data_IF_998277236210
#
_entry.id   IF_998277236210
#
_cell.length_a   1.000
_cell.length_b   1.000
_cell.length_c   1.000
_cell.angle_alpha   90.00
_cell.angle_beta   90.00
_cell.angle_gamma   90.00
#
_symmetry.space_group_name_H-M   'P 1'
#
loop_
_entity.id
_entity.type
_entity.pdbx_description
1 polymer ?
#
# COMPACT_ATOMS: atom_id res chain seq x y z
N UNK A 1 -16.10 41.01 2.93
CA UNK A 1 -17.67 39.72 3.95
C UNK A 1 -18.47 40.12 2.87
N UNK A 2 -19.42 38.88 2.70
CA UNK A 2 -20.54 38.56 1.68
C UNK A 2 -21.72 38.61 2.45
N UNK A 3 -22.85 38.62 2.43
CA UNK A 3 -23.89 38.39 2.81
C UNK A 3 -24.84 37.61 1.77
N UNK A 4 -25.98 37.60 2.33
CA UNK A 4 -26.90 36.31 1.09
C UNK A 4 -27.44 37.87 -0.44
N UNK A 5 -27.34 38.82 0.05
CA UNK A 5 -27.95 39.87 -0.59
C UNK A 5 -26.49 40.77 -1.24
N UNK A 6 -25.46 41.00 0.02
CA UNK A 6 -24.60 42.08 -0.39
C UNK A 6 -23.20 41.70 -0.28
N UNK A 7 -22.20 42.05 -1.04
CA UNK A 7 -20.78 42.43 -0.21
C UNK A 7 -20.25 43.50 0.24
N UNK A 8 -19.17 43.08 1.00
CA UNK A 8 -18.77 44.57 1.94
C UNK A 8 -17.16 44.18 2.24
N UNK A 9 -16.79 45.57 2.14
CA UNK A 9 -14.78 45.29 2.66
C UNK A 9 -14.39 45.83 3.67
N UNK A 10 -13.95 45.24 4.36
CA UNK A 10 -13.53 45.82 5.65
C UNK A 10 -12.62 47.24 5.15
N UNK A 11 -12.76 48.20 6.30
CA UNK A 11 -11.54 49.19 6.41
C UNK A 11 -10.13 49.01 6.71
N UNK A 12 -8.83 49.49 6.61
CA UNK A 12 -7.58 49.53 6.69
C UNK A 12 -7.18 48.75 8.67
N UNK A 13 -8.09 48.61 9.60
CA UNK A 13 -8.55 47.77 10.28
C UNK A 13 -8.99 47.26 10.70
N UNK A 14 -9.69 46.17 9.26
CA UNK A 14 -10.37 45.51 9.24
C UNK A 14 -12.15 45.58 10.26
N UNK A 15 -12.56 46.60 10.14
CA UNK A 15 -14.11 46.87 10.50
C UNK A 15 -14.87 47.47 9.35
N UNK A 16 -16.56 46.41 9.87
CA UNK A 16 -17.07 47.48 8.58
C UNK A 16 -17.95 47.32 9.56
N UNK A 17 -19.17 48.09 9.28
CA UNK A 17 -20.24 49.00 9.47
C UNK A 17 -21.11 48.62 8.83
N UNK A 18 -22.10 47.64 9.51
CA UNK A 18 -23.63 46.95 8.84
C UNK A 18 -24.82 47.50 9.66
N UNK A 19 -25.37 48.23 8.38
CA UNK A 19 -26.99 48.78 9.40
C UNK A 19 -27.96 47.31 9.34
N UNK A 20 -27.89 47.31 10.94
CA UNK A 20 -28.53 46.41 11.31
C UNK A 20 -30.22 46.19 10.92
N UNK A 21 -31.00 45.76 11.70
CA UNK A 21 -32.37 45.37 11.35
C UNK A 21 -32.96 44.13 11.65
N UNK A 22 -32.25 43.54 10.46
CA UNK A 22 -32.29 42.23 9.90
C UNK A 22 -31.90 40.40 10.15
N UNK A 23 -31.73 39.46 10.92
CA UNK A 23 -30.76 38.41 10.72
C UNK A 23 -29.98 38.16 9.20
N UNK A 24 -28.60 38.21 9.65
CA UNK A 24 -28.07 38.07 8.86
C UNK A 24 -26.45 36.81 8.60
N UNK A 25 -26.67 36.09 7.37
CA UNK A 25 -26.19 35.41 7.43
C UNK A 25 -25.31 35.70 5.90
N UNK A 26 -23.67 34.51 6.28
CA UNK A 26 -22.79 35.18 5.10
C UNK A 26 -21.54 34.42 5.54
N UNK A 27 -20.29 34.85 4.30
CA UNK A 27 -19.23 34.54 4.52
C UNK A 27 -17.87 35.67 4.66
N UNK A 28 -17.47 35.72 5.62
CA UNK A 28 -16.33 36.18 5.81
C UNK A 28 -14.72 35.62 5.09
N UNK A 29 -14.30 36.56 4.30
CA UNK A 29 -12.54 35.82 3.20
C UNK A 29 -11.85 37.09 3.14
N UNK A 30 -10.40 36.47 3.18
CA UNK A 30 -9.39 37.65 2.47
C UNK A 30 -8.34 36.81 1.86
N UNK A 31 -7.34 37.18 0.96
CA UNK A 31 -6.77 36.60 0.02
C UNK A 31 -5.84 36.09 1.25
N UNK A 32 -5.33 35.20 0.84
CA UNK A 32 -4.08 33.92 1.36
C UNK A 32 -5.19 33.08 2.66
N UNK A 33 -5.88 33.47 3.07
CA UNK A 33 -7.09 33.33 4.39
C UNK A 33 -7.81 32.31 3.91
N UNK A 34 -8.43 31.51 4.35
CA UNK A 34 -9.88 30.54 4.20
C UNK A 34 -10.84 31.16 4.74
N UNK A 35 -11.82 31.01 4.25
CA UNK A 35 -13.04 31.98 4.72
C UNK A 35 -14.02 30.95 5.58
N UNK A 36 -14.70 32.13 6.93
CA UNK A 36 -15.07 31.97 7.36
C UNK A 36 -17.13 32.26 7.33
N UNK A 37 -18.12 31.20 8.02
CA UNK A 37 -19.27 31.52 7.49
C UNK A 37 -19.98 32.00 8.95
N UNK A 38 -20.82 32.89 9.09
CA UNK A 38 -21.33 33.59 10.60
C UNK A 38 -23.23 33.51 9.79
N UNK A 39 -23.68 33.18 11.31
CA UNK A 39 -25.43 33.41 11.51
C UNK A 39 -25.66 34.58 12.19
N UNK A 40 -26.07 35.65 12.03
CA UNK A 40 -26.38 36.57 13.62
C UNK A 40 -27.94 36.84 13.24
N UNK A 41 -28.53 36.83 14.51
CA UNK A 41 -29.66 37.38 14.62
C UNK A 41 -30.35 38.93 14.33
N UNK A 42 -31.60 39.21 13.97
CA UNK A 42 -31.74 40.41 14.24
C UNK A 42 -31.14 41.24 15.36
N UNK A 43 -30.73 42.34 14.49
CA UNK A 43 -29.76 42.93 15.98
C UNK A 43 -30.95 44.32 15.84
N UNK A 44 -31.01 44.77 17.19
CA UNK A 44 -31.82 45.88 17.46
C UNK A 44 -30.93 46.78 18.31
N UNK A 45 -29.94 46.67 18.71
CA UNK A 45 -29.04 47.35 19.31
C UNK A 45 -27.72 47.76 18.81
N UNK A 46 -26.67 48.74 19.08
CA UNK A 46 -25.07 48.69 18.69
C UNK A 46 -24.52 47.40 19.20
N UNK A 47 -24.26 46.50 18.42
CA UNK A 47 -23.55 45.00 18.70
C UNK A 47 -22.21 45.04 17.67
N UNK A 48 -21.28 44.63 18.49
CA UNK A 48 -19.81 44.37 17.55
C UNK A 48 -20.12 42.44 17.67
N UNK A 49 -19.20 42.28 16.46
CA UNK A 49 -18.77 40.52 16.44
C UNK A 49 -17.59 40.47 15.79
N UNK A 50 -16.40 39.85 16.74
CA UNK A 50 -15.37 39.27 15.78
C UNK A 50 -15.37 37.90 15.02
N UNK A 51 -14.97 38.02 13.57
CA UNK A 51 -15.29 37.41 12.68
C UNK A 51 -13.32 36.69 12.76
N UNK A 52 -13.20 35.82 13.00
CA UNK A 52 -12.15 35.22 12.61
C UNK A 52 -11.63 34.22 11.50
N UNK A 53 -10.04 34.80 10.41
CA UNK A 53 -9.89 34.08 9.61
C UNK A 53 -8.55 33.82 9.74
N UNK A 54 -8.26 32.20 8.99
CA UNK A 54 -7.18 31.93 9.46
C UNK A 54 -6.64 31.75 8.35
N UNK A 55 -5.36 32.19 8.24
CA UNK A 55 -4.22 32.14 6.81
C UNK A 55 -4.71 30.63 6.74
N UNK A 56 -3.54 30.55 5.28
CA UNK A 56 -4.13 29.03 4.72
C UNK A 56 -2.27 28.49 4.12
N UNK A 57 -1.98 27.64 4.68
CA UNK A 57 -0.77 26.89 5.12
C UNK A 57 -0.50 25.74 4.23
N UNK A 58 0.60 25.51 3.67
CA UNK A 58 0.86 24.72 2.76
C UNK A 58 1.25 22.99 3.64
N UNK A 59 0.27 22.07 3.59
CA UNK A 59 0.10 20.69 4.17
C UNK A 59 0.81 20.05 3.12
N UNK A 60 1.94 19.26 3.03
CA UNK A 60 2.62 18.76 2.54
C UNK A 60 2.30 17.27 2.95
N UNK A 61 2.07 15.93 1.93
CA UNK A 61 1.68 15.32 2.33
C UNK A 61 2.88 14.20 1.24
N UNK A 62 3.88 13.33 2.24
CA UNK A 62 4.42 12.30 1.47
C UNK A 62 4.12 10.90 1.86
N UNK A 63 3.37 9.65 0.36
CA UNK A 63 3.59 9.27 0.97
C UNK A 63 4.28 8.02 0.25
N UNK A 64 4.50 6.71 0.58
CA UNK A 64 5.21 6.33 1.07
C UNK A 64 4.52 4.30 0.55
N UNK A 65 4.68 3.30 -0.26
CA UNK A 65 4.51 1.88 0.73
C UNK A 65 5.55 1.58 1.80
N UNK A 66 4.81 0.26 2.03
CA UNK A 66 5.31 -0.46 3.16
C UNK A 66 6.89 -0.71 3.30
N UNK A 67 7.68 -0.61 1.95
CA UNK A 67 8.73 -1.37 1.54
C UNK A 67 9.69 0.23 1.73
N UNK A 68 8.94 1.75 1.25
CA UNK A 68 9.82 2.13 1.61
C UNK A 68 9.68 3.00 -0.21
N UNK A 69 8.56 2.32 -0.94
CA UNK A 69 8.48 2.66 -2.24
C UNK A 69 7.28 3.59 -2.44
N UNK A 70 7.69 4.76 -3.32
CA UNK A 70 7.03 5.80 -3.83
C UNK A 70 5.60 5.50 -4.17
N UNK A 71 4.74 6.04 -3.95
CA UNK A 71 3.03 5.69 -4.37
C UNK A 71 2.33 7.31 -5.06
N UNK A 72 2.77 6.61 -6.20
CA UNK A 72 2.28 8.17 -7.73
C UNK A 72 1.21 7.78 -7.41
N UNK A 73 0.05 9.21 -7.91
CA UNK A 73 -1.45 9.09 -8.54
C UNK A 73 -2.77 8.17 -6.60
N UNK A 74 -2.02 8.14 -5.91
CA UNK A 74 -2.68 8.33 -4.51
C UNK A 74 -3.30 9.63 -4.25
N UNK A 75 -4.69 9.24 -4.27
CA UNK A 75 -5.66 10.56 -4.08
C UNK A 75 -5.75 10.63 -2.33
N UNK A 76 -5.29 11.91 -1.81
CA UNK A 76 -5.04 12.74 -0.54
C UNK A 76 -6.39 13.18 -0.18
N UNK A 77 -7.02 12.84 0.57
CA UNK A 77 -8.51 13.56 1.39
C UNK A 77 -8.17 14.17 2.13
N UNK A 78 -8.12 15.68 2.24
CA UNK A 78 -8.02 16.18 4.00
C UNK A 78 -8.58 17.79 3.92
N UNK A 79 -9.71 17.76 5.02
CA UNK A 79 -10.14 19.30 4.73
C UNK A 79 -11.25 19.71 3.73
N UNK A 80 -11.85 18.22 3.60
CA UNK A 80 -12.86 18.47 2.35
C UNK A 80 -12.29 19.15 0.98
N UNK A 81 -10.62 18.94 0.80
CA UNK A 81 -9.87 18.89 -0.73
C UNK A 81 -9.40 17.48 -0.97
N UNK A 82 -9.17 17.30 -2.27
CA UNK A 82 -8.56 16.16 -2.36
C UNK A 82 -7.23 16.38 -3.96
N UNK A 83 -6.44 16.23 -3.98
CA UNK A 83 -5.09 16.14 -4.33
C UNK A 83 -4.20 15.00 -4.49
N UNK A 84 -3.76 14.02 -6.08
CA UNK A 84 -3.15 13.19 -6.27
C UNK A 84 -1.65 13.23 -5.94
N UNK A 85 -0.93 12.31 -5.51
CA UNK A 85 0.04 12.42 -5.45
C UNK A 85 1.70 12.10 -6.73
N UNK A 86 2.27 13.34 -6.64
CA UNK A 86 2.86 13.52 -8.14
C UNK A 86 4.33 11.80 -8.25
N UNK A 87 5.10 12.20 -9.01
CA UNK A 87 6.45 10.83 -9.44
C UNK A 87 7.25 10.76 -8.22
N UNK A 88 7.03 11.89 -7.04
CA UNK A 88 8.22 11.60 -5.71
C UNK A 88 7.01 11.53 -4.36
N UNK A 89 6.06 11.05 -5.03
CA UNK A 89 4.76 10.58 -4.16
C UNK A 89 4.15 11.87 -3.31
N UNK A 90 4.64 12.85 -3.61
CA UNK A 90 3.99 14.18 -2.49
C UNK A 90 2.78 14.78 -3.34
N UNK A 91 2.17 15.57 -2.61
CA UNK A 91 0.99 16.55 -3.19
C UNK A 91 1.05 17.45 -1.67
N UNK A 92 0.45 18.49 -1.98
CA UNK A 92 0.38 19.79 -1.24
C UNK A 92 -1.36 20.24 -1.34
N UNK A 93 -1.53 20.63 0.24
CA UNK A 93 -3.10 20.68 0.65
C UNK A 93 -2.71 21.84 0.75
N UNK A 94 -4.03 23.44 0.37
CA UNK A 94 -3.73 24.94 1.47
C UNK A 94 -5.17 24.33 2.56
N UNK A 95 -4.30 24.02 3.86
CA UNK A 95 -5.29 24.49 4.63
C UNK A 95 -5.20 25.22 5.68
N UNK A 96 -6.30 25.80 6.78
CA UNK A 96 -6.14 26.61 7.63
C UNK A 96 -6.12 25.86 8.94
N UNK A 97 -5.38 27.07 9.85
CA UNK A 97 -5.31 26.27 11.38
C UNK A 97 -7.09 25.48 11.56
N UNK A 98 -6.49 23.74 12.07
CA UNK A 98 -7.47 22.82 12.45
C UNK A 98 -6.96 21.75 12.77
N UNK A 99 -8.31 20.90 13.65
CA UNK A 99 -7.73 19.34 13.35
C UNK A 99 -8.40 19.10 12.28
N UNK A 100 -7.90 18.07 10.87
CA UNK A 100 -8.75 17.70 9.87
C UNK A 100 -8.18 15.63 10.11
N UNK A 101 -9.70 15.51 9.87
CA UNK A 101 -8.85 13.41 9.22
C UNK A 101 -8.75 13.91 7.72
N UNK A 102 -7.67 12.39 7.75
CA UNK A 102 -7.17 12.50 6.54
C UNK A 102 -7.44 10.91 5.84
N UNK A 103 -7.36 10.97 4.69
CA UNK A 103 -7.60 9.36 3.89
C UNK A 103 -7.01 9.83 2.77
N UNK A 104 -6.30 8.61 2.31
CA UNK A 104 -5.34 8.46 0.85
C UNK A 104 -5.22 7.10 0.56
N UNK A 105 -6.51 6.82 -0.94
CA UNK A 105 -6.87 5.83 -1.28
C UNK A 105 -5.67 5.66 -2.53
N UNK A 106 -5.27 4.10 -3.03
CA UNK A 106 -4.59 4.17 -3.77
C UNK A 106 -5.01 2.32 -4.68
N UNK A 107 -5.21 2.04 -5.87
CA UNK A 107 -5.81 1.07 -5.91
C UNK A 107 -5.10 -0.09 -5.63
N UNK A 108 -3.43 0.13 -5.55
CA UNK A 108 -2.61 -0.88 -4.92
C UNK A 108 -2.46 -0.98 -3.67
N UNK A 109 -3.11 -0.12 -2.89
CA UNK A 109 -2.59 -0.53 -1.73
C UNK A 109 -3.52 -0.46 -0.70
N UNK A 110 -3.71 -0.64 0.54
CA UNK A 110 -4.84 -0.51 1.69
C UNK A 110 -4.90 1.00 1.57
N UNK A 111 -6.19 1.48 2.04
CA UNK A 111 -6.35 2.90 2.30
C UNK A 111 -5.86 3.39 3.73
N UNK A 112 -5.45 4.66 3.69
CA UNK A 112 -4.40 4.59 5.09
C UNK A 112 -5.32 6.49 5.33
N UNK A 113 -5.41 6.40 6.63
CA UNK A 113 -6.21 7.21 7.68
C UNK A 113 -5.70 7.54 8.33
N UNK A 114 -5.60 8.81 8.67
CA UNK A 114 -5.20 9.68 10.36
C UNK A 114 -5.85 11.17 10.53
N UNK A 115 -5.50 11.47 11.35
CA UNK A 115 -5.39 13.21 11.47
C UNK A 115 -4.13 13.92 11.42
N UNK A 116 -4.34 15.10 11.25
CA UNK A 116 -3.61 15.89 11.49
C UNK A 116 -4.07 17.28 11.99
N UNK A 117 -3.26 17.83 12.72
CA UNK A 117 -3.47 19.33 13.10
C UNK A 117 -2.29 20.20 12.61
N UNK A 118 -3.32 21.34 12.00
CA UNK A 118 -2.41 22.21 11.17
C UNK A 118 -2.30 23.60 11.94
N UNK A 119 -1.73 24.18 12.21
CA UNK A 119 -0.59 24.86 12.91
C UNK A 119 -0.59 26.22 11.97
N UNK A 120 0.15 26.83 12.51
CA UNK A 120 0.14 28.77 11.04
C UNK A 120 1.42 28.86 10.57
N UNK A 121 2.01 27.48 10.41
CA UNK A 121 3.09 27.28 9.64
C UNK A 121 2.82 26.15 8.45
N UNK A 122 3.55 26.36 7.74
CA UNK A 122 4.13 24.77 6.82
C UNK A 122 4.53 23.77 7.38
N UNK A 123 4.12 22.43 6.69
CA UNK A 123 3.93 21.74 7.40
C UNK A 123 4.01 20.23 6.70
N UNK A 124 4.61 18.85 7.28
CA UNK A 124 5.16 17.92 6.38
C UNK A 124 4.23 16.67 7.18
N UNK A 125 3.11 15.90 6.50
CA UNK A 125 2.58 14.52 6.90
C UNK A 125 3.10 13.43 6.49
N UNK A 126 3.73 12.16 6.66
CA UNK A 126 4.25 11.34 6.33
C UNK A 126 3.47 10.10 6.50
N UNK A 127 3.13 9.81 5.22
CA UNK A 127 1.83 8.89 5.45
C UNK A 127 2.17 7.31 4.82
N UNK A 128 2.32 6.02 5.58
CA UNK A 128 2.75 4.87 5.06
C UNK A 128 1.31 3.94 4.52
N UNK A 129 1.73 3.42 3.42
CA UNK A 129 0.41 2.83 2.65
C UNK A 129 0.85 1.38 2.60
N UNK A 130 -0.24 0.49 3.22
CA UNK A 130 0.29 -0.60 2.79
C UNK A 130 -0.18 -1.43 2.00
N UNK A 131 0.48 -2.27 0.88
CA UNK A 131 0.32 -2.82 -0.47
C UNK A 131 -1.17 -4.14 0.27
N UNK A 132 -1.90 -4.09 -1.04
CA UNK A 132 -3.20 -4.80 -1.49
C UNK A 132 -2.67 -5.99 -2.58
N UNK A 133 -1.96 -7.19 -1.92
CA UNK A 133 -1.20 -7.71 -2.98
C UNK A 133 -2.40 -9.00 -3.50
N UNK A 134 -3.96 -8.58 -3.06
CA UNK A 134 -4.94 -9.14 -3.95
C UNK A 134 -5.04 -8.40 -5.17
N UNK A 135 -5.00 -6.91 -4.88
CA UNK A 135 -5.44 -6.26 -5.98
C UNK A 135 -4.02 -5.74 -6.91
N UNK A 136 -2.84 -6.21 -6.55
CA UNK A 136 -1.74 -6.35 -7.36
C UNK A 136 -1.55 -7.51 -8.32
N UNK A 137 -2.55 -8.50 -7.31
CA UNK A 137 -2.25 -10.21 -8.60
C UNK A 137 -2.78 -9.59 -10.16
N UNK A 138 -1.89 -10.06 -10.91
CA UNK A 138 -2.32 -10.50 -12.37
C UNK A 138 -3.15 -11.11 -12.65
N UNK A 139 -3.61 -11.14 -13.50
CA UNK A 139 -4.45 -12.14 -14.36
C UNK A 139 -3.67 -13.60 -14.52
N UNK A 140 -4.49 -14.40 -14.10
CA UNK A 140 -3.86 -15.89 -14.30
C UNK A 140 -3.63 -16.21 -16.12
N UNK A 141 -2.59 -16.22 -16.54
CA UNK A 141 -2.21 -16.57 -17.43
C UNK A 141 -1.08 -18.09 -18.08
N UNK A 142 -0.71 -18.96 -17.01
CA UNK A 142 -0.44 -19.86 -16.85
C UNK A 142 1.60 -19.48 -16.80
N UNK A 143 1.58 -18.48 -16.24
CA UNK A 143 2.89 -18.36 -15.72
C UNK A 143 3.26 -18.56 -14.53
N UNK A 144 4.41 -18.48 -14.25
CA UNK A 144 4.91 -18.13 -12.78
C UNK A 144 4.78 -16.71 -12.45
N UNK A 145 3.98 -16.06 -11.31
CA UNK A 145 3.93 -14.88 -10.81
C UNK A 145 4.15 -14.32 -9.85
N UNK A 146 4.82 -13.76 -9.61
CA UNK A 146 5.52 -13.12 -7.99
C UNK A 146 5.84 -11.17 -8.52
N UNK A 147 5.92 -10.75 -7.25
CA UNK A 147 6.58 -9.67 -6.82
C UNK A 147 7.84 -9.42 -6.12
N UNK A 148 8.84 -9.13 -6.35
CA UNK A 148 9.78 -8.25 -6.32
C UNK A 148 9.74 -6.80 -5.21
N UNK A 149 10.89 -6.45 -4.72
CA UNK A 149 11.02 -5.25 -4.15
C UNK A 149 12.56 -4.77 -3.48
N UNK A 150 13.57 -3.97 -3.92
CA UNK A 150 14.35 -3.57 -4.00
C UNK A 150 15.44 -3.52 -4.86
N UNK A 151 16.73 -2.71 -4.60
CA UNK A 151 17.14 -2.02 -6.13
C UNK A 151 18.16 -3.51 -6.86
N UNK A 152 18.22 -4.82 -5.84
CA UNK A 152 19.17 -5.91 -6.60
C UNK A 152 18.32 -7.24 -6.10
N UNK A 153 18.02 -8.31 -6.73
CA UNK A 153 17.26 -9.32 -6.61
C UNK A 153 18.09 -10.35 -7.29
N UNK A 154 17.70 -11.79 -6.97
CA UNK A 154 17.80 -12.44 -7.99
C UNK A 154 16.76 -13.63 -7.70
N UNK A 155 16.77 -14.44 -9.15
CA UNK A 155 15.40 -15.59 -9.22
C UNK A 155 16.78 -16.99 -8.85
N UNK A 156 16.57 -18.16 -8.77
CA UNK A 156 16.86 -19.43 -9.08
C UNK A 156 15.87 -19.91 -9.24
N UNK A 157 16.04 -20.94 -10.56
CA UNK A 157 15.12 -21.38 -10.96
C UNK A 157 15.93 -23.08 -11.59
N UNK A 158 15.08 -23.92 -11.82
CA UNK A 158 16.18 -25.63 -12.01
C UNK A 158 14.38 -25.60 -12.97
N UNK A 159 15.26 -25.92 -14.17
CA UNK A 159 14.24 -26.80 -15.37
C UNK A 159 15.74 -27.55 -16.34
N UNK A 160 14.75 -28.80 -16.64
CA UNK A 160 15.56 -30.22 -17.35
C UNK A 160 15.42 -29.10 -18.97
N UNK A 161 14.84 -27.91 -19.22
CA UNK A 161 15.34 -27.38 -19.88
C UNK A 161 15.49 -25.86 -20.22
N UNK A 162 15.84 -25.06 -21.59
CA UNK A 162 15.73 -23.67 -21.22
C UNK A 162 14.88 -23.06 -22.38
N UNK A 163 13.43 -23.61 -22.08
CA UNK A 163 12.96 -23.11 -23.01
C UNK A 163 12.19 -21.76 -22.33
N UNK A 164 12.28 -21.21 -21.18
CA UNK A 164 11.75 -20.53 -20.15
C UNK A 164 12.12 -19.42 -20.31
N UNK A 165 11.39 -17.89 -20.21
CA UNK A 165 11.89 -16.58 -20.31
C UNK A 165 11.87 -16.19 -18.43
N UNK A 166 12.08 -14.91 -18.12
CA UNK A 166 11.98 -14.04 -17.18
C UNK A 166 11.72 -12.45 -17.51
N UNK A 167 10.72 -12.56 -17.53
CA UNK A 167 9.99 -11.18 -17.39
C UNK A 167 10.56 -9.93 -16.07
N UNK A 168 11.39 -8.92 -15.89
CA UNK A 168 11.62 -8.69 -15.08
C UNK A 168 10.87 -8.14 -14.30
N UNK A 169 9.68 -7.67 -14.84
CA UNK A 169 8.27 -6.53 -14.64
C UNK A 169 9.08 -4.31 -14.51
N UNK A 170 10.35 -4.44 -15.23
CA UNK A 170 10.50 -3.33 -15.59
C UNK A 170 11.23 -2.84 -16.96
N UNK A 171 10.75 -3.64 -17.73
CA UNK A 171 10.47 -4.09 -19.61
C UNK A 171 11.78 -4.47 -19.76
N UNK A 172 12.65 -5.68 -18.79
CA UNK A 172 13.69 -6.02 -19.15
C UNK A 172 13.25 -8.09 -19.12
N UNK A 173 13.68 -8.15 -20.08
CA UNK A 173 13.57 -9.79 -20.22
C UNK A 173 14.77 -10.78 -20.64
N UNK A 174 15.02 -11.56 -19.70
CA UNK A 174 16.35 -12.64 -19.64
C UNK A 174 15.58 -14.25 -20.20
N UNK A 175 16.54 -14.52 -21.11
CA UNK A 175 16.06 -15.68 -21.75
C UNK A 175 17.46 -16.95 -21.14
N UNK A 176 17.18 -18.27 -20.56
CA UNK A 176 18.52 -18.77 -20.02
C UNK A 176 19.16 -19.54 -20.92
N UNK A 177 20.34 -19.08 -20.35
CA UNK A 177 21.55 -20.46 -21.27
C UNK A 177 21.76 -21.91 -20.61
N UNK A 178 20.77 -22.96 -21.04
CA UNK A 178 21.08 -24.19 -20.44
C UNK A 178 20.33 -24.43 -19.41
N UNK A 179 20.51 -25.84 -19.19
CA UNK A 179 19.60 -26.59 -17.82
C UNK A 179 20.15 -26.45 -16.65
N UNK A 180 19.47 -27.12 -15.83
CA UNK A 180 19.40 -27.38 -14.29
C UNK A 180 19.37 -25.77 -13.78
N UNK A 181 19.97 -26.40 -12.35
CA UNK A 181 20.00 -24.92 -11.37
C UNK A 181 20.57 -24.01 -12.12
N UNK A 182 19.70 -22.59 -11.94
CA UNK A 182 20.56 -21.60 -12.65
C UNK A 182 20.27 -20.47 -11.59
N UNK A 183 21.02 -18.88 -11.01
CA UNK A 183 20.56 -18.26 -10.87
C UNK A 183 20.68 -17.05 -11.44
N UNK A 184 19.82 -15.87 -11.40
CA UNK A 184 19.65 -14.62 -12.56
C UNK A 184 19.80 -13.35 -11.06
N UNK A 185 20.82 -13.09 -11.57
CA UNK A 185 20.81 -11.58 -10.46
C UNK A 185 20.18 -10.69 -11.40
N UNK A 186 19.41 -9.84 -10.70
CA UNK A 186 19.06 -8.29 -11.63
C UNK A 186 19.32 -6.89 -10.45
N UNK A 187 19.01 -6.14 -11.28
CA UNK A 187 19.36 -4.72 -10.17
C UNK A 187 18.65 -3.87 -11.34
N UNK A 188 17.31 -3.65 -9.93
CA UNK A 188 16.34 -2.99 -11.05
C UNK A 188 16.74 -1.13 -10.24
N UNK A 189 16.43 -0.36 -10.80
CA UNK A 189 16.82 0.87 -10.60
C UNK A 189 16.81 2.16 -9.50
N UNK A 190 15.63 1.22 -8.39
CA UNK A 190 15.15 1.64 -7.34
C UNK A 190 14.33 0.85 -6.47
N UNK A 191 13.95 1.07 -5.44
CA UNK A 191 13.04 -0.14 -4.57
C UNK A 191 11.85 -0.02 -4.86
N UNK A 192 11.27 0.28 -5.93
CA UNK A 192 9.94 -0.26 -6.16
C UNK A 192 9.50 -1.36 -6.50
N UNK A 193 8.37 -1.56 -6.57
CA UNK A 193 6.99 -3.12 -6.49
C UNK A 193 7.57 -3.38 -8.43
N UNK A 194 8.08 -4.78 -8.29
CA UNK A 194 8.00 -5.25 -9.53
C UNK A 194 7.00 -6.77 -9.64
N UNK A 195 6.10 -6.48 -10.76
CA UNK A 195 5.92 -7.78 -10.92
C UNK A 195 6.48 -8.58 -12.26
N UNK A 196 7.13 -9.72 -11.43
CA UNK A 196 7.99 -10.74 -12.55
C UNK A 196 6.95 -11.83 -13.21
N UNK A 197 7.58 -12.32 -13.86
CA UNK A 197 6.98 -13.56 -14.83
C UNK A 197 8.32 -14.28 -15.29
N UNK A 198 8.13 -15.57 -14.85
CA UNK A 198 8.68 -16.56 -15.87
C UNK A 198 7.66 -17.26 -16.90
N UNK A 199 7.55 -17.47 -17.90
CA UNK A 199 7.02 -17.48 -19.11
C UNK A 199 7.18 -18.56 -19.55
N UNK A 200 6.55 -19.45 -20.24
CA UNK A 200 6.86 -21.02 -20.63
C UNK A 200 7.27 -21.70 -19.57
N UNK A 201 6.83 -21.64 -18.69
CA UNK A 201 7.59 -22.79 -17.11
C UNK A 201 7.16 -23.88 -17.38
N UNK A 202 6.72 -24.47 -18.15
CA UNK A 202 5.89 -25.75 -18.58
C UNK A 202 7.03 -27.07 -17.50
N UNK A 203 8.26 -26.84 -17.78
CA UNK A 203 9.20 -27.81 -17.58
C UNK A 203 10.05 -27.39 -16.29
N UNK A 204 9.25 -26.24 -15.33
CA UNK A 204 10.37 -25.94 -14.70
C UNK A 204 10.07 -26.43 -13.13
N UNK A 205 11.24 -26.68 -12.90
CA UNK A 205 10.87 -27.65 -11.26
C UNK A 205 11.08 -26.90 -10.46
N UNK A 206 11.44 -26.11 -10.29
CA UNK A 206 12.01 -25.08 -8.72
C UNK A 206 12.31 -23.52 -9.56
N UNK A 207 11.44 -22.65 -8.94
CA UNK A 207 11.55 -21.05 -8.77
C UNK A 207 11.36 -20.83 -7.92
N UNK A 208 12.75 -19.87 -7.42
CA UNK A 208 12.42 -18.98 -6.30
C UNK A 208 13.58 -17.48 -6.30
N UNK A 209 12.35 -16.38 -5.56
CA UNK A 209 13.68 -15.27 -5.43
C UNK A 209 14.29 -14.78 -4.63
N UNK A 210 14.90 -14.68 -4.47
CA UNK A 210 16.06 -14.49 -2.86
C UNK A 210 14.91 -13.62 -1.99
N UNK A 211 15.48 -14.23 -0.61
CA UNK A 211 14.25 -14.28 0.44
C UNK A 211 14.12 -12.85 0.86
N UNK A 212 15.15 -11.67 0.50
CA UNK A 212 15.16 -10.36 0.53
C UNK A 212 14.16 -9.29 -0.30
N UNK A 213 13.87 -9.96 -1.26
CA UNK A 213 13.25 -8.96 -2.00
C UNK A 213 11.80 -9.55 -2.27
N UNK A 214 11.23 -10.95 -2.05
CA UNK A 214 10.05 -11.78 -2.58
C UNK A 214 8.90 -11.02 -1.41
N UNK A 215 7.91 -10.57 -2.33
CA UNK A 215 6.60 -9.43 -1.81
C UNK A 215 5.57 -10.43 -1.66
N UNK A 216 5.21 -11.19 -2.38
CA UNK A 216 4.45 -11.83 -3.19
C UNK A 216 4.10 -12.85 -4.28
N UNK A 217 4.14 -14.11 -3.83
CA UNK A 217 4.45 -15.54 -4.93
C UNK A 217 2.73 -15.77 -5.17
N UNK A 218 2.32 -15.36 -6.30
CA UNK A 218 1.04 -15.29 -7.02
C UNK A 218 0.11 -16.69 -7.26
N UNK A 219 1.54 -16.97 -8.27
CA UNK A 219 0.97 -18.48 -8.95
C UNK A 219 2.16 -19.08 -8.97
N UNK A 220 2.12 -20.36 -9.43
CA UNK A 220 3.20 -21.19 -9.75
C UNK A 220 3.20 -21.55 -11.26
N UNK A 221 1.53 -21.23 -11.75
CA UNK A 221 1.86 -21.05 -13.28
C UNK A 221 1.21 -23.01 -13.79
N UNK A 222 1.43 -23.21 -14.96
CA UNK A 222 1.82 -24.13 -15.40
C UNK A 222 3.07 -25.54 -15.12
N UNK A 223 3.96 -24.88 -14.27
CA UNK A 223 5.35 -25.24 -14.19
C UNK A 223 4.80 -26.60 -13.28
N UNK A 224 5.98 -27.59 -13.01
CA UNK A 224 6.17 -28.25 -12.59
C UNK A 224 7.22 -28.45 -11.23
N UNK A 225 6.81 -27.23 -10.80
CA UNK A 225 7.16 -26.51 -9.31
C UNK A 225 6.76 -27.35 -8.22
N UNK A 226 7.72 -27.44 -7.18
CA UNK A 226 7.75 -28.43 -6.44
C UNK A 226 8.37 -28.13 -4.55
N UNK A 227 8.66 -28.35 -3.80
CA UNK A 227 9.49 -28.17 -3.28
C UNK A 227 9.56 -26.52 -2.18
N UNK A 228 8.57 -25.93 -2.60
CA UNK A 228 8.74 -24.35 -2.08
C UNK A 228 8.75 -24.44 -0.76
N UNK A 229 9.58 -23.85 -0.18
CA UNK A 229 9.71 -22.91 0.96
C UNK A 229 10.36 -21.41 0.98
N UNK A 230 9.23 -20.61 1.57
CA UNK A 230 9.29 -19.48 1.98
C UNK A 230 10.45 -18.74 3.49
N UNK A 231 11.17 -19.82 4.09
CA UNK A 231 11.53 -19.60 5.22
C UNK A 231 12.42 -18.57 4.58
N UNK A 232 12.81 -17.31 5.61
CA UNK A 232 13.51 -15.97 6.00
C UNK A 232 12.89 -15.01 4.53
N UNK A 233 12.01 -15.19 3.92
CA UNK A 233 11.59 -14.06 3.14
C UNK A 233 10.38 -12.94 4.01
N UNK A 234 11.83 -12.39 4.77
CA UNK A 234 11.30 -11.18 5.54
C UNK A 234 10.15 -10.03 4.50
N UNK A 235 10.23 -9.84 3.72
CA UNK A 235 9.47 -9.13 3.11
C UNK A 235 7.65 -9.77 2.13
N UNK A 236 7.75 -10.91 2.75
CA UNK A 236 6.84 -11.82 2.35
C UNK A 236 5.07 -11.15 2.67
N UNK A 237 4.05 -10.55 2.11
CA UNK A 237 2.88 -10.33 2.90
C UNK A 237 1.75 -11.36 1.89
N UNK A 238 2.08 -12.07 1.08
CA UNK A 238 1.14 -12.76 0.29
C UNK A 238 1.67 -14.50 -0.29
N UNK A 239 1.16 -15.40 -0.41
CA UNK A 239 1.40 -16.40 -1.44
C UNK A 239 0.19 -17.03 -1.87
N UNK A 240 0.16 -17.63 -3.11
CA UNK A 240 -1.59 -18.37 -3.56
C UNK A 240 -1.91 -19.43 -3.45
N UNK A 241 -3.13 -20.09 -4.17
CA UNK A 241 -4.02 -20.93 -3.38
C UNK A 241 -3.00 -22.19 -3.85
N UNK A 242 -2.40 -22.00 -5.36
CA UNK A 242 -1.50 -23.01 -6.12
C UNK A 242 -0.19 -23.38 -5.96
N UNK A 243 0.00 -22.80 -4.70
CA UNK A 243 1.71 -23.01 -4.29
C UNK A 243 2.36 -24.69 -4.23
N UNK A 244 1.61 -25.42 -3.27
CA UNK A 244 1.60 -26.85 -3.11
C UNK A 244 1.11 -27.66 -3.72
N UNK A 245 0.61 -27.17 -5.02
CA UNK A 245 -0.42 -27.92 -6.13
C UNK A 245 0.28 -29.30 -6.65
N UNK A 246 1.56 -29.19 -6.67
CA UNK A 246 2.66 -30.45 -7.15
C UNK A 246 3.09 -31.11 -6.31
N UNK A 247 3.01 -30.86 -4.80
CA UNK A 247 3.68 -31.37 -3.76
C UNK A 247 2.87 -32.01 -2.53
N UNK A 248 1.72 -32.50 -3.09
CA UNK A 248 0.89 -32.94 -2.32
C UNK A 248 1.14 -33.91 -1.56
N UNK A 249 2.49 -34.63 -1.89
CA UNK A 249 2.87 -35.95 -0.53
C UNK A 249 3.40 -35.44 -0.12
N UNK A 250 3.98 -34.44 0.10
CA UNK A 250 5.43 -33.38 1.31
C UNK A 250 4.64 -34.39 2.77
N UNK A 251 5.34 -34.58 3.75
CA UNK A 251 5.72 -35.15 4.69
C UNK A 251 6.01 -33.67 6.02
N UNK A 252 6.82 -33.13 5.79
CA UNK A 252 6.87 -31.72 6.44
C UNK A 252 6.88 -30.52 5.72
N UNK A 253 6.32 -29.70 6.67
CA UNK A 253 6.24 -28.09 6.21
C UNK A 253 6.91 -27.42 7.19
N UNK A 254 8.15 -28.31 7.87
CA UNK A 254 8.86 -27.29 9.00
C UNK A 254 9.45 -26.37 8.31
N UNK A 255 9.36 -24.88 9.55
CA UNK A 255 10.06 -23.90 8.96
C UNK A 255 9.36 -23.37 7.90
N UNK A 256 8.16 -23.68 6.86
CA UNK A 256 7.98 -23.63 5.67
C UNK A 256 7.74 -21.70 5.65
N UNK A 257 7.43 -21.20 6.54
CA UNK A 257 7.15 -19.35 6.92
C UNK A 257 7.82 -19.25 7.85
N UNK A 258 8.90 -19.81 8.41
CA UNK A 258 10.05 -19.06 9.36
C UNK A 258 10.04 -17.69 8.99
N UNK A 259 10.75 -16.81 10.11
CA UNK A 259 10.84 -15.76 9.92
C UNK A 259 10.51 -14.76 8.81
N UNK A 260 8.99 -15.00 8.30
CA UNK A 260 8.41 -14.24 7.32
C UNK A 260 7.84 -13.08 8.38
N UNK A 261 8.80 -11.73 8.42
CA UNK A 261 8.26 -10.99 9.97
C UNK A 261 7.60 -9.95 9.12
N UNK A 262 6.98 -9.34 7.75
CA UNK A 262 5.92 -8.48 7.48
C UNK A 262 4.95 -9.54 7.07
N UNK A 263 4.95 -10.47 7.40
CA UNK A 263 3.16 -11.57 7.35
C UNK A 263 2.69 -10.64 8.53
N UNK A 264 1.17 -9.89 8.21
CA UNK A 264 0.34 -9.28 9.32
C UNK A 264 -1.10 -10.36 9.77
N UNK A 265 -1.30 -11.27 8.82
CA UNK A 265 -2.18 -12.34 8.32
C UNK A 265 -1.54 -13.40 7.45
N UNK A 266 -2.00 -14.57 7.19
CA UNK A 266 -1.94 -15.38 6.51
C UNK A 266 -2.62 -16.36 5.95
N UNK A 267 -3.14 -16.75 4.77
CA UNK A 267 -4.07 -17.85 4.56
C UNK A 267 -3.75 -19.12 4.36
N UNK A 268 -4.09 -19.72 5.14
CA UNK A 268 -3.08 -21.33 4.84
C UNK A 268 -4.00 -22.55 4.44
N UNK A 269 -4.92 -21.91 3.54
CA UNK A 269 -5.75 -22.68 2.69
C UNK A 269 -4.67 -23.17 1.49
N UNK A 270 -3.89 -22.77 1.03
CA UNK A 270 -2.80 -23.63 0.29
C UNK A 270 -1.87 -24.98 0.35
N UNK A 271 -2.09 -24.92 1.76
CA UNK A 271 -1.13 -26.07 3.09
C UNK A 271 -2.68 -27.37 3.01
N UNK A 272 -4.41 -26.93 2.98
CA UNK A 272 -5.06 -27.83 3.57
C UNK A 272 -5.11 -29.35 2.59
N UNK A 273 -4.53 -29.36 1.41
CA UNK A 273 -4.73 -30.40 0.78
C UNK A 273 -2.95 -31.09 0.71
N UNK A 274 -2.52 -30.64 2.23
CA UNK A 274 -1.34 -32.08 2.40
C UNK A 274 -1.21 -32.44 3.50
N UNK A 275 -2.36 -33.69 3.39
CA UNK A 275 -2.67 -34.70 4.52
C UNK A 275 -1.84 -35.39 4.65
N UNK A 276 -0.60 -36.10 4.10
CA UNK A 276 0.60 -36.54 4.47
C UNK A 276 1.61 -36.36 5.47
N UNK A 277 1.38 -34.74 6.11
CA UNK A 277 1.97 -34.26 6.53
C UNK A 277 2.24 -34.17 8.08
N UNK A 278 3.31 -34.45 8.81
CA UNK A 278 3.68 -35.40 10.18
C UNK A 278 4.89 -34.45 10.61
N UNK A 279 5.20 -33.27 10.19
CA UNK A 279 5.97 -32.65 10.57
C UNK A 279 5.83 -31.16 10.17
N UNK A 280 5.18 -30.36 11.57
CA UNK A 280 5.01 -28.85 11.20
C UNK A 280 6.13 -27.86 12.12
N UNK A 281 7.06 -28.59 12.68
CA UNK A 281 7.96 -27.99 13.03
C UNK A 281 8.34 -26.41 13.17
N UNK A 282 8.12 -25.73 14.04
CA UNK A 282 8.77 -24.22 14.22
C UNK A 282 8.40 -23.61 12.14
N UNK A 283 6.80 -23.89 12.07
CA UNK A 283 6.08 -23.57 10.59
C UNK A 283 5.96 -21.96 10.53
N UNK A 284 5.75 -21.06 11.84
CA UNK A 284 5.65 -19.76 11.53
C UNK A 284 6.34 -19.53 12.79
N UNK A 285 8.07 -20.08 12.84
CA UNK A 285 8.33 -19.18 14.26
C UNK A 285 9.27 -17.81 13.97
N UNK A 286 9.18 -16.85 14.02
CA UNK A 286 9.60 -15.65 14.22
C UNK A 286 8.89 -14.79 13.07
N UNK A 287 7.63 -14.96 13.00
CA UNK A 287 6.63 -14.60 12.17
C UNK A 287 5.84 -13.06 13.13
N UNK A 288 6.78 -12.46 13.38
CA UNK A 288 6.72 -11.66 14.88
C UNK A 288 5.33 -10.34 14.34
N UNK A 289 5.04 -10.18 13.45
CA UNK A 289 4.06 -9.29 13.05
C UNK A 289 2.27 -9.95 12.72
N UNK A 290 2.48 -11.05 12.97
CA UNK A 290 1.15 -11.83 12.86
C UNK A 290 1.02 -11.76 14.07
N UNK A 291 -0.73 -11.43 13.89
CA UNK A 291 -1.83 -11.04 15.05
C UNK A 291 -2.37 -12.04 15.38
N UNK A 292 -3.05 -13.25 14.56
CA UNK A 292 -4.20 -13.95 14.15
C UNK A 292 -3.65 -15.25 13.41
N UNK A 293 -4.37 -16.68 13.63
CA UNK A 293 -4.26 -17.37 12.43
C UNK A 293 -4.75 -18.31 12.46
N UNK A 294 -6.02 -18.17 11.25
CA UNK A 294 -6.73 -19.26 11.32
C UNK A 294 -6.15 -20.76 10.79
N UNK A 295 -6.17 -21.99 11.72
CA UNK A 295 -5.84 -22.99 12.29
C UNK A 295 -6.47 -24.17 11.13
N UNK A 296 -7.86 -23.27 10.82
CA UNK A 296 -9.18 -24.43 10.25
C UNK A 296 -8.36 -25.31 9.13
N UNK A 297 -7.96 -24.71 8.01
CA UNK A 297 -7.43 -25.18 6.73
C UNK A 297 -5.94 -26.54 7.13
N UNK A 298 -6.11 -26.72 7.99
CA UNK A 298 -5.19 -27.36 8.62
C UNK A 298 -5.82 -28.70 9.47
N UNK A 299 -7.33 -28.90 9.51
CA UNK A 299 -7.83 -30.04 9.98
C UNK A 299 -8.01 -31.39 9.78
N UNK A 300 -6.94 -31.42 8.00
CA UNK A 300 -7.02 -32.37 7.50
C UNK A 300 -5.63 -33.13 8.11
N UNK A 301 -4.65 -32.55 9.23
CA UNK A 301 -3.29 -33.07 9.62
C UNK A 301 -3.33 -33.62 10.80
N UNK A 302 -3.45 -34.92 10.34
CA UNK A 302 -4.42 -35.69 11.84
C UNK A 302 -2.78 -36.73 12.67
N UNK A 303 -2.01 -36.22 11.72
CA UNK A 303 -0.55 -36.99 12.31
C UNK A 303 0.42 -36.49 12.84
N UNK A 304 0.53 -34.75 12.93
CA UNK A 304 1.13 -33.75 13.70
C UNK A 304 1.49 -33.41 14.86
#
# INVERSE_FOLDING_TARGET
ITTDTKSYTTDANGYVYIRGGEAMKGTVSALGYGSNTFDFPAITNDTSHTLEVYAVVDVKFVVKGQFGAIVTGATVTCGGKSKETNLYGECILQLTKGSYDYEVIHPDHYDAKGTVNVGTSAMSVNVKMNINPIAMKPEENGNIQMMLTGPSCSISVNSPTADYEIDWGDGMTENPSGTGSKSYPHTYGDNGLYQVEIRNCGDVTSCMASTSCLVAYWSIGGSKVSSISFSGCSKLIYFGKDMFKNDMNRTSVSYILSNCTSLTSVDLTPLSGLVNVTDAYRMLYDCGNLTSVDLTPLSGWVNV
#
